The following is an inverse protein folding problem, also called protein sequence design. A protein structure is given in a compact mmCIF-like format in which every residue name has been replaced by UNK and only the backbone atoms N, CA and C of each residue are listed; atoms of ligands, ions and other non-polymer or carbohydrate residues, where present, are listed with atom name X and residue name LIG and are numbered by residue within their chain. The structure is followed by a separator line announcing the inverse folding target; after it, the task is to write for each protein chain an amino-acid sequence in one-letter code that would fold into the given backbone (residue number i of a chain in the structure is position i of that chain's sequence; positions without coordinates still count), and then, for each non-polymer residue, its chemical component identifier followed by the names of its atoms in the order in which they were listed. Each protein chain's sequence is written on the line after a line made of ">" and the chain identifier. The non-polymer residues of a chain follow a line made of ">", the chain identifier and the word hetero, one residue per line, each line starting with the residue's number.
data_IF_416798190780
#
_entry.id   IF_416798190780
#
_cell.length_a   1.000
_cell.length_b   1.000
_cell.length_c   1.000
_cell.angle_alpha   90.00
_cell.angle_beta   90.00
_cell.angle_gamma   90.00
#
_symmetry.space_group_name_H-M   'P 1'
#
loop_
_entity.id
_entity.type
_entity.pdbx_description
1 polymer ?
#
# COMPACT_ATOMS: atom_id res chain seq x y z
N UNK A 1 10.40 -9.39 10.08
CA UNK A 1 9.63 -8.10 10.36
C UNK A 1 9.60 -7.40 9.21
N UNK A 2 8.11 -7.22 9.33
CA UNK A 2 7.39 -5.55 8.47
C UNK A 2 8.05 -4.11 8.78
N UNK A 3 8.14 -3.67 7.96
CA UNK A 3 8.84 -2.11 7.70
C UNK A 3 8.07 -1.37 7.43
N UNK A 4 8.25 -0.24 7.53
CA UNK A 4 7.97 0.81 6.65
C UNK A 4 7.76 1.22 4.81
N UNK A 5 8.90 0.50 4.69
CA UNK A 5 9.22 0.07 3.05
C UNK A 5 7.97 -0.29 2.25
N UNK A 6 7.43 -1.85 3.19
CA UNK A 6 6.93 -2.54 3.16
C UNK A 6 5.13 -1.84 2.44
N UNK A 7 5.55 -0.60 3.01
CA UNK A 7 3.85 -0.20 3.28
C UNK A 7 3.89 1.19 1.66
N UNK A 8 5.07 1.51 1.83
CA UNK A 8 5.69 2.76 0.73
C UNK A 8 6.06 1.93 -0.69
N UNK A 9 6.59 1.32 -0.86
CA UNK A 9 6.89 0.34 -2.03
C UNK A 9 5.69 -0.24 -2.39
N UNK A 10 4.52 -0.98 -1.45
CA UNK A 10 3.26 -1.78 -1.53
C UNK A 10 3.82 -3.35 -1.79
N UNK A 11 4.87 -4.02 -1.29
CA UNK A 11 5.99 -4.74 -1.52
C UNK A 11 6.42 -5.58 -0.17
N UNK A 12 5.60 -6.72 -0.53
CA UNK A 12 5.58 -7.26 1.08
C UNK A 12 6.87 -8.26 1.35
N UNK A 13 7.49 -8.32 0.21
CA UNK A 13 8.80 -8.89 -0.15
C UNK A 13 9.87 -8.80 0.40
N UNK A 14 9.88 -7.27 0.51
CA UNK A 14 10.99 -6.42 1.05
C UNK A 14 10.97 -7.23 2.59
N UNK A 15 11.90 -7.61 3.16
CA UNK A 15 12.40 -7.93 4.80
C UNK A 15 14.28 -7.71 4.50
N UNK A 16 14.23 -7.04 5.69
CA UNK A 16 16.07 -6.98 6.12
C UNK A 16 16.08 -8.41 7.41
N UNK A 17 14.72 -7.99 8.49
CA UNK A 17 15.09 -8.55 9.70
C UNK A 17 14.15 -9.86 10.12
N UNK A 18 14.80 -10.42 10.51
CA UNK A 18 13.90 -11.97 11.25
C UNK A 18 14.04 -11.74 12.87
N UNK A 19 13.21 -12.04 13.60
CA UNK A 19 13.13 -12.47 14.82
C UNK A 19 12.85 -13.99 15.05
N UNK A 20 13.08 -14.31 16.48
CA UNK A 20 12.99 -16.31 16.76
C UNK A 20 11.41 -16.48 16.83
N UNK A 21 11.23 -17.41 16.91
CA UNK A 21 9.49 -17.86 17.20
C UNK A 21 8.93 -17.50 18.55
N UNK A 22 10.17 -17.70 19.20
CA UNK A 22 10.04 -17.26 20.55
C UNK A 22 9.48 -15.86 20.83
N UNK A 23 10.22 -15.29 20.54
CA UNK A 23 10.08 -14.00 20.15
C UNK A 23 8.67 -13.34 19.61
N UNK A 24 8.27 -13.99 18.25
CA UNK A 24 7.19 -13.85 17.74
C UNK A 24 6.13 -13.95 18.54
N UNK A 25 5.83 -15.14 19.28
CA UNK A 25 4.80 -15.88 19.99
C UNK A 25 4.39 -14.52 21.40
N UNK A 26 6.13 -13.88 21.91
CA UNK A 26 5.43 -12.81 22.70
C UNK A 26 5.12 -11.70 22.40
N UNK A 27 5.02 -11.25 20.65
CA UNK A 27 4.96 -10.06 20.37
C UNK A 27 3.48 -10.33 19.58
N UNK A 28 2.50 -11.77 20.24
CA UNK A 28 1.19 -11.35 19.38
C UNK A 28 0.15 -10.36 18.73
N UNK A 29 0.35 -9.17 20.26
CA UNK A 29 -0.53 -7.71 19.43
C UNK A 29 -0.30 -7.42 18.13
N UNK A 30 1.44 -7.62 17.62
CA UNK A 30 2.42 -6.78 16.72
C UNK A 30 2.48 -8.16 15.69
N UNK A 31 1.74 -9.54 15.57
CA UNK A 31 1.69 -9.74 14.65
C UNK A 31 0.47 -9.99 13.50
N UNK A 32 1.28 -9.96 12.16
CA UNK A 32 0.35 -9.60 11.01
C UNK A 32 -0.73 -10.80 10.67
N UNK A 33 -1.77 -10.65 10.15
CA UNK A 33 -2.79 -11.86 9.56
C UNK A 33 -2.85 -11.40 8.43
N UNK A 34 -3.39 -12.53 7.54
CA UNK A 34 -4.17 -12.26 6.36
C UNK A 34 -5.22 -11.01 6.09
N UNK A 35 -5.71 -10.20 5.42
CA UNK A 35 -6.19 -9.16 4.96
C UNK A 35 -6.09 -7.92 6.08
N UNK A 36 -4.92 -7.98 7.00
CA UNK A 36 -4.64 -7.02 7.86
C UNK A 36 -3.86 -5.99 6.94
N UNK A 37 -4.51 -4.37 7.11
CA UNK A 37 -3.81 -3.37 6.75
C UNK A 37 -2.40 -2.98 7.21
N UNK A 38 -1.30 -2.47 6.64
CA UNK A 38 0.25 -1.38 7.35
C UNK A 38 0.12 -0.33 6.76
N UNK A 39 0.67 0.49 7.38
CA UNK A 39 -0.10 1.88 7.35
C UNK A 39 1.69 2.18 7.56
N UNK A 40 2.04 3.16 6.96
CA UNK A 40 3.46 3.95 7.50
C UNK A 40 3.03 5.32 8.36
N UNK A 41 4.14 4.93 9.51
CA UNK A 41 3.40 6.02 10.89
C UNK A 41 5.06 6.95 10.74
N UNK A 42 5.80 7.00 10.28
CA UNK A 42 7.58 7.58 10.01
C UNK A 42 7.98 8.24 8.94
N UNK A 43 8.36 8.72 8.65
CA UNK A 43 8.96 9.13 7.59
C UNK A 43 8.09 9.68 6.09
N UNK A 44 7.79 9.17 5.15
CA UNK A 44 6.93 8.89 4.34
C UNK A 44 5.38 8.17 5.23
N UNK A 45 4.53 8.75 5.41
CA UNK A 45 3.07 9.06 6.48
C UNK A 45 2.15 8.47 5.77
N UNK A 46 1.20 7.89 6.02
CA UNK A 46 0.14 7.61 5.15
C UNK A 46 0.11 6.05 4.16
N UNK A 47 1.20 5.90 3.38
CA UNK A 47 1.05 4.84 2.67
C UNK A 47 0.62 3.47 3.44
N UNK A 48 -0.48 2.64 2.19
CA UNK A 48 -0.80 2.01 3.37
C UNK A 48 -0.58 0.52 2.34
N UNK A 49 -0.40 -0.54 2.16
CA UNK A 49 -0.44 -1.82 1.73
C UNK A 49 -1.09 -2.94 2.85
N UNK A 50 -1.92 -3.82 1.78
CA UNK A 50 -2.38 -4.73 2.40
C UNK A 50 -2.21 -5.97 2.78
N UNK A 51 -1.86 -7.37 3.46
CA UNK A 51 -1.32 -8.11 3.76
C UNK A 51 -1.89 -9.34 2.86
N UNK A 52 -1.37 -9.68 1.95
CA UNK A 52 -2.25 -10.61 0.94
C UNK A 52 -1.78 -12.16 1.44
N UNK A 53 -2.98 -12.77 1.01
CA UNK A 53 -2.58 -14.29 1.09
C UNK A 53 -2.06 -15.56 1.50
N UNK A 54 -0.70 -14.94 0.45
CA UNK A 54 0.46 -15.30 0.60
C UNK A 54 2.09 -15.24 1.34
N UNK A 55 1.39 -14.07 2.42
CA UNK A 55 2.32 -13.09 3.34
C UNK A 55 3.43 -14.55 4.04
N UNK A 56 4.76 -13.95 4.47
CA UNK A 56 5.22 -14.56 5.45
C UNK A 56 5.07 -13.89 6.36
N UNK A 57 4.50 -15.09 7.60
CA UNK A 57 4.59 -14.82 9.39
C UNK A 57 5.55 -13.75 9.85
N UNK A 58 4.93 -12.99 10.35
CA UNK A 58 6.01 -12.11 11.17
C UNK A 58 5.12 -10.87 12.26
N UNK A 59 5.82 -9.40 12.42
CA UNK A 59 5.16 -9.09 13.47
C UNK A 59 5.78 -7.41 12.54
N UNK A 60 4.93 -6.50 12.59
CA UNK A 60 4.97 -5.02 12.50
C UNK A 60 6.26 -4.38 13.66
N UNK A 61 7.18 -3.53 12.96
CA UNK A 61 7.70 -2.51 13.73
C UNK A 61 7.18 -1.36 14.00
N UNK A 62 7.64 -0.33 15.01
CA UNK A 62 7.09 0.66 15.64
C UNK A 62 6.83 2.04 14.60
N UNK A 63 7.52 1.79 13.20
CA UNK A 63 7.46 2.93 12.38
C UNK A 63 5.66 2.11 11.58
N UNK A 64 4.97 1.44 11.70
CA UNK A 64 3.68 0.58 11.29
C UNK A 64 2.71 0.79 12.11
N UNK A 65 1.58 1.20 11.95
CA UNK A 65 0.48 1.07 12.28
C UNK A 65 -0.55 -0.18 11.53
N UNK A 66 -0.94 -1.60 12.21
CA UNK A 66 -1.67 -2.26 11.52
C UNK A 66 -3.32 -2.02 11.79
N UNK A 67 -4.04 -2.22 11.11
CA UNK A 67 -5.17 -2.12 11.69
C UNK A 67 -5.89 -3.94 10.71
N UNK A 68 -7.01 -4.03 11.15
CA UNK A 68 -7.70 -5.21 10.98
C UNK A 68 -9.31 -4.52 10.70
N UNK A 69 -9.97 -5.11 9.53
CA UNK A 69 -11.16 -4.12 8.94
C UNK A 69 -12.46 -5.40 9.95
N UNK A 70 -13.25 -5.29 10.23
CA UNK A 70 -14.46 -5.73 9.67
C UNK A 70 -15.37 -5.69 8.80
N UNK A 71 -15.02 -6.84 7.92
CA UNK A 71 -15.35 -7.28 6.28
C UNK A 71 -17.00 -7.31 6.44
N UNK A 72 -17.58 -7.20 7.93
CA UNK A 72 -19.35 -7.23 7.64
C UNK A 72 -19.51 -5.97 7.48
N UNK A 73 -18.76 -5.36 8.04
CA UNK A 73 -19.33 -3.67 7.66
C UNK A 73 -18.44 -3.16 6.62
N UNK A 74 -17.12 -3.19 5.97
CA UNK A 74 -16.29 -2.25 5.20
C UNK A 74 -15.62 -3.15 4.20
N UNK A 75 -15.73 -2.94 2.82
CA UNK A 75 -15.01 -3.77 1.71
C UNK A 75 -13.25 -3.20 1.95
N UNK A 76 -12.58 -4.07 1.70
CA UNK A 76 -11.12 -4.06 2.12
C UNK A 76 -10.91 -3.07 0.95
N UNK A 77 -11.08 -3.20 -0.07
CA UNK A 77 -10.59 -2.48 -1.30
C UNK A 77 -11.35 -1.25 -1.58
N UNK A 78 -12.75 -1.11 -1.55
CA UNK A 78 -13.30 0.21 -0.86
C UNK A 78 -12.74 0.97 -0.07
N UNK A 79 -12.24 0.37 1.39
CA UNK A 79 -11.62 0.81 2.48
C UNK A 79 -10.16 1.91 1.95
N UNK A 80 -9.13 0.66 1.12
CA UNK A 80 -7.94 1.21 0.60
C UNK A 80 -8.14 2.63 -0.22
N UNK A 81 -9.23 2.91 -1.01
CA UNK A 81 -9.24 3.64 -2.10
C UNK A 81 -9.74 5.08 -0.84
N UNK A 82 -10.71 4.82 -0.25
CA UNK A 82 -11.17 6.09 0.84
C UNK A 82 -9.86 6.51 1.19
N UNK A 83 -9.17 5.46 1.77
CA UNK A 83 -8.02 5.51 2.82
C UNK A 83 -6.87 6.55 1.55
N UNK A 84 -6.94 6.42 1.13
CA UNK A 84 -5.62 6.89 -0.28
C UNK A 84 -6.54 8.12 -0.75
N UNK A 85 -7.36 8.06 -0.56
CA UNK A 85 -7.87 9.64 -1.05
C UNK A 85 -7.95 10.94 -0.83
N UNK A 86 -7.70 12.06 -1.41
CA UNK A 86 -6.85 13.36 -1.29
C UNK A 86 -7.22 13.92 -0.04
N UNK A 87 -8.53 13.55 0.33
CA UNK A 87 -9.26 14.04 1.86
C UNK A 87 -8.81 13.47 3.28
N UNK A 88 -8.43 12.12 2.99
CA UNK A 88 -7.98 11.45 4.20
C UNK A 88 -6.69 11.98 3.89
N UNK A 89 -5.57 11.60 2.74
CA UNK A 89 -4.45 11.92 3.04
C UNK A 89 -4.03 13.33 3.81
N UNK A 90 -4.87 14.25 3.25
CA UNK A 90 -4.41 15.59 4.22
C UNK A 90 -4.61 15.65 5.46
N UNK A 91 -5.97 15.18 5.79
CA UNK A 91 -5.91 14.69 7.03
C UNK A 91 -5.03 14.21 7.94
N UNK A 92 -4.24 13.34 7.30
CA UNK A 92 -3.54 12.97 8.00
C UNK A 92 -1.83 13.91 7.86
N UNK A 93 -1.86 14.42 7.06
CA UNK A 93 -0.57 15.66 6.68
C UNK A 93 -0.54 16.68 7.87
N UNK A 94 -1.71 17.19 7.51
CA UNK A 94 -1.69 18.51 7.90
C UNK A 94 -1.63 18.47 9.67
N UNK A 95 -2.34 17.14 10.24
CA UNK A 95 -2.00 16.49 11.57
C UNK A 95 -0.40 16.68 12.37
N UNK A 96 0.40 16.02 11.21
CA UNK A 96 1.95 16.21 11.56
C UNK A 96 2.54 16.81 11.57
N UNK A 97 2.21 18.35 10.66
CA UNK A 97 3.16 19.87 10.65
C UNK A 97 3.35 20.31 12.31
N UNK A 98 2.55 19.95 13.37
CA UNK A 98 2.58 20.48 14.92
C UNK A 98 3.57 20.12 15.49
N UNK A 99 4.50 19.08 15.95
CA UNK A 99 5.39 19.02 16.01
C UNK A 99 7.15 18.79 15.30
N UNK A 100 8.14 19.22 16.19
CA UNK A 100 9.54 18.73 16.29
C UNK A 100 10.07 17.27 16.14
N UNK A 101 9.01 16.03 16.01
CA UNK A 101 9.55 14.83 15.74
C UNK A 101 8.67 14.11 14.54
N UNK A 102 8.42 14.62 13.21
CA UNK A 102 7.82 13.46 12.72
C UNK A 102 7.83 12.10 12.70
N UNK A 103 7.81 11.55 13.51
CA UNK A 103 7.77 10.36 13.31
C UNK A 103 6.84 9.43 14.33
N UNK A 104 5.46 9.87 14.56
CA UNK A 104 4.51 8.97 14.70
C UNK A 104 3.35 10.14 14.60
N UNK A 105 2.56 9.85 13.73
CA UNK A 105 1.51 10.45 13.45
C UNK A 105 0.46 9.57 15.21
N UNK A 106 -0.06 10.40 16.27
CA UNK A 106 -0.23 9.98 17.10
C UNK A 106 -1.49 9.01 16.97
N UNK A 107 -1.74 8.00 17.21
CA UNK A 107 -2.97 6.86 17.62
C UNK A 107 -4.06 7.70 17.99
N UNK A 108 -3.93 8.95 18.03
CA UNK A 108 -5.10 10.07 18.14
C UNK A 108 -5.63 10.46 17.06
N UNK A 109 -5.01 10.59 16.13
CA UNK A 109 -4.82 11.18 14.56
C UNK A 109 -5.73 10.41 14.06
N UNK A 110 -5.47 9.01 13.94
CA UNK A 110 -6.52 7.77 13.51
C UNK A 110 -7.49 7.93 14.24
N UNK A 111 -7.67 7.74 15.26
CA UNK A 111 -8.59 6.82 15.87
C UNK A 111 -10.11 8.08 15.45
N UNK A 112 -9.41 9.59 15.15
CA UNK A 112 -10.32 10.74 14.87
C UNK A 112 -10.71 11.00 13.77
N UNK A 113 -10.18 9.91 12.77
CA UNK A 113 -9.88 10.08 11.22
C UNK A 113 -12.02 9.57 10.90
N UNK A 114 -12.87 10.08 10.32
CA UNK A 114 -14.27 9.93 9.96
C UNK A 114 -14.28 9.70 8.54
N UNK A 115 -14.51 8.08 8.23
CA UNK A 115 -14.70 7.88 6.68
C UNK A 115 -15.83 7.75 7.11
N UNK A 116 -16.71 8.03 5.63
CA UNK A 116 -17.72 7.87 5.01
C UNK A 116 -18.12 6.36 4.70
N UNK A 117 -18.76 5.63 5.06
CA UNK A 117 -19.11 4.28 4.91
C UNK A 117 -20.58 3.84 4.44
N UNK A 118 -20.96 3.64 3.18
CA UNK A 118 -21.84 3.83 2.45
C UNK A 118 -22.89 2.27 3.00
N UNK A 119 -24.03 2.05 2.38
CA UNK A 119 -23.91 0.45 2.67
C UNK A 119 -23.23 -0.71 1.78
N UNK A 120 -22.62 -1.85 2.09
CA UNK A 120 -21.71 -2.66 1.75
C UNK A 120 -21.97 -2.83 0.05
N UNK A 121 -23.23 -3.19 -0.25
CA UNK A 121 -23.34 -3.53 -1.67
C UNK A 121 -22.82 -2.16 -2.21
N UNK A 122 -22.80 -0.88 -2.25
CA UNK A 122 -22.38 0.32 -2.59
C UNK A 122 -20.98 0.22 -2.47
N UNK A 123 -20.60 0.09 -1.42
CA UNK A 123 -18.82 0.25 -1.12
C UNK A 123 -18.06 -1.20 -2.34
N UNK A 124 -19.45 -2.03 -2.50
CA UNK A 124 -18.86 -3.32 -3.54
C UNK A 124 -18.25 -2.68 -5.32
N UNK A 125 -19.76 -1.76 -5.38
CA UNK A 125 -19.37 -1.41 -6.98
C UNK A 125 -18.76 -0.13 -6.67
N UNK A 126 -18.55 0.73 -5.81
CA UNK A 126 -17.20 1.63 -6.01
C UNK A 126 -16.07 1.11 -6.27
N UNK A 127 -15.85 -0.13 -5.49
CA UNK A 127 -14.38 -0.68 -5.12
C UNK A 127 -14.15 -1.36 -6.56
N UNK A 128 -15.37 -2.23 -7.22
CA UNK A 128 -15.06 -2.81 -8.80
C UNK A 128 -15.02 -1.67 -9.77
N UNK A 129 -15.67 -0.30 -9.28
CA UNK A 129 -15.54 0.32 -10.91
C UNK A 129 -13.70 1.18 -10.67
N UNK A 130 -13.24 1.73 -9.56
CA UNK A 130 -12.00 2.15 -9.18
C UNK A 130 -10.92 0.95 -9.37
N UNK A 131 -11.31 -0.17 -9.37
CA UNK A 131 -10.40 -1.33 -9.76
C UNK A 131 -10.27 -2.09 -11.05
N UNK A 132 -11.42 -1.71 -11.96
CA UNK A 132 -11.20 -1.68 -13.44
C UNK A 132 -10.42 -0.92 -14.01
N UNK A 133 -10.45 0.76 -13.16
CA UNK A 133 -9.69 1.76 -13.87
C UNK A 133 -8.46 1.44 -13.55
N UNK A 134 -7.81 1.08 -12.20
CA UNK A 134 -6.33 0.60 -12.07
C UNK A 134 -6.10 -0.13 -12.85
N UNK A 135 -6.54 -1.27 -13.13
CA UNK A 135 -6.49 -2.50 -14.48
C UNK A 135 -5.86 -2.18 -15.50
N UNK A 136 -6.90 -0.99 -16.29
CA UNK A 136 -6.67 -0.58 -17.48
C UNK A 136 -5.55 0.74 -17.53
N UNK A 137 -5.24 1.30 -15.98
CA UNK A 137 -3.72 1.59 -16.07
C UNK A 137 -2.56 1.13 -16.15
N UNK A 138 -2.58 -0.11 -15.38
CA UNK A 138 -1.49 -0.86 -15.25
C UNK A 138 -1.53 -1.25 -16.94
N UNK A 139 -2.50 -1.93 -17.45
CA UNK A 139 -2.51 -2.63 -18.70
C UNK A 139 -1.74 -1.50 -19.71
N UNK A 140 -1.82 -0.15 -19.58
CA UNK A 140 -1.66 1.13 -20.63
C UNK A 140 0.06 1.18 -20.38
N UNK A 141 0.51 1.31 -18.83
CA UNK A 141 1.86 0.80 -18.57
C UNK A 141 2.65 0.21 -19.05
N UNK A 142 2.35 -1.12 -19.15
CA UNK A 142 2.85 -2.61 -19.85
C UNK A 142 2.90 -2.31 -21.05
N UNK A 143 1.63 -1.29 -21.45
CA UNK A 143 2.02 -1.43 -23.22
C UNK A 143 2.95 -0.09 -23.79
N UNK A 144 3.30 0.66 -22.75
CA UNK A 144 4.47 1.78 -23.01
C UNK A 144 5.64 1.16 -23.11
N UNK A 145 5.61 0.46 -21.90
CA UNK A 145 7.50 -0.25 -21.91
C UNK A 145 7.76 -1.29 -22.80
N UNK A 146 6.58 -2.34 -23.48
CA UNK A 146 6.93 -2.63 -24.71
C UNK A 146 7.18 -2.00 -25.71
N UNK A 147 6.68 -0.83 -25.85
CA UNK A 147 6.53 0.20 -27.22
C UNK A 147 8.10 0.83 -27.01
N UNK A 148 8.09 1.07 -25.88
CA UNK A 148 9.54 1.61 -25.68
C UNK A 148 10.90 0.40 -25.90
N UNK A 149 10.74 -0.53 -25.70
CA UNK A 149 11.55 -1.89 -25.87
C UNK A 149 11.50 -2.19 -27.27
N UNK A 150 10.59 -2.18 -27.93
CA UNK A 150 10.40 -1.85 -29.62
C UNK A 150 11.31 -0.71 -30.19
N UNK A 151 10.81 0.42 -29.95
CA UNK A 151 11.83 1.59 -30.22
C UNK A 151 13.04 1.48 -30.33
N UNK A 152 13.77 0.82 -28.98
CA UNK A 152 15.05 0.28 -28.45
C UNK A 152 15.55 -0.28 -29.98
N UNK A 153 15.22 -1.60 -29.98
CA UNK A 153 15.42 -2.66 -30.72
C UNK A 153 15.24 -2.15 -32.25
N UNK A 154 14.57 -1.16 -32.55
CA UNK A 154 14.29 -0.52 -33.97
C UNK A 154 15.18 0.39 -34.16
N UNK A 155 15.95 1.16 -33.09
CA UNK A 155 17.14 1.71 -33.12
C UNK A 155 18.56 1.31 -33.29
N UNK A 156 18.91 0.46 -32.88
CA UNK A 156 19.90 -0.63 -32.81
C UNK A 156 19.80 -0.94 -34.42
N UNK A 157 19.16 -1.71 -34.87
CA UNK A 157 18.77 -2.42 -36.40
C UNK A 157 19.00 -1.28 -37.40
N UNK A 158 18.54 -0.27 -37.44
CA UNK A 158 18.34 0.64 -38.36
C UNK A 158 19.70 1.85 -38.60
N UNK A 159 20.63 1.90 -37.11
CA UNK A 159 21.47 2.88 -37.47
C UNK A 159 22.93 1.86 -36.96
N UNK A 160 22.51 0.95 -36.72
CA UNK A 160 23.55 -0.16 -37.53
C UNK A 160 23.65 -0.67 -38.52
N UNK A 161 22.95 -0.51 -39.53
CA UNK A 161 22.54 -1.12 -40.94
C UNK A 161 22.01 -1.94 -40.99
N UNK A 162 21.47 -2.95 -39.67
CA UNK A 162 21.49 -4.31 -40.01
C UNK A 162 19.82 -4.47 -40.61
N UNK A 163 19.23 -3.25 -41.01
CA UNK A 163 18.08 -2.96 -41.57
C UNK A 163 18.17 -1.85 -42.42
N UNK A 164 17.74 -1.97 -43.54
CA UNK A 164 17.59 -1.19 -44.07
C UNK A 164 16.30 -0.54 -44.40
N UNK A 165 16.02 0.85 -44.77
CA UNK A 165 14.68 1.63 -45.23
C UNK A 165 15.09 1.76 -46.46
#
# INVERSE_FOLDING_TARGET
>A
VYEQKNAISKDLSLGQYSITEEKYNEMEAFQVKENDFLISCSGTIGKIVQISNNYKKGIINQALLKLTLNNFVINDTFFKYQFESDKIQSLIVDNTQGGAMANLVGMSIFKNIKFIIPPIKEQKQIAEILSTVDNKIENLKENVNVIEELKKGLIQKLLTGEVRV
#
